data_IF_328670653175
#
_entry.id   IF_328670653175
#
_cell.length_a   1.000
_cell.length_b   1.000
_cell.length_c   1.000
_cell.angle_alpha   90.00
_cell.angle_beta   90.00
_cell.angle_gamma   90.00
#
_symmetry.space_group_name_H-M   'P 1'
#
loop_
_entity.id
_entity.type
_entity.pdbx_description
1 polymer ?
#
# COMPACT_ATOMS: atom_id res chain seq x y z
N UNK A 1 -6.87 24.72 12.70
CA UNK A 1 -7.93 24.44 11.67
C UNK A 1 -7.32 22.83 11.76
N UNK A 2 -8.10 22.02 11.59
CA UNK A 2 -8.25 20.41 10.91
C UNK A 2 -8.04 20.92 9.35
N UNK A 3 -7.50 20.70 8.60
CA UNK A 3 -8.03 20.29 7.05
C UNK A 3 -8.51 19.31 6.79
N UNK A 4 -9.58 18.94 5.95
CA UNK A 4 -9.75 17.23 5.50
C UNK A 4 -8.84 17.32 4.88
N UNK A 5 -8.18 16.57 4.51
CA UNK A 5 -7.27 15.89 3.72
C UNK A 5 -8.07 15.48 2.20
N UNK A 6 -7.98 16.63 1.30
CA UNK A 6 -8.66 15.96 -0.23
C UNK A 6 -8.04 15.35 -1.17
N UNK A 7 -8.42 15.03 -1.91
CA UNK A 7 -8.58 13.96 -3.36
C UNK A 7 -7.58 15.26 -4.00
N UNK A 8 -6.36 13.83 -4.31
CA UNK A 8 -5.29 14.83 -5.30
C UNK A 8 -4.27 14.91 -4.50
N UNK A 9 -4.23 14.95 -3.23
CA UNK A 9 -3.42 15.81 -2.07
C UNK A 9 -1.69 15.25 -2.53
N UNK A 10 -0.79 15.61 -2.61
CA UNK A 10 0.54 15.04 -2.35
C UNK A 10 0.91 16.14 -1.25
N UNK A 11 1.52 15.48 -0.17
CA UNK A 11 2.37 15.99 0.61
C UNK A 11 3.98 15.12 1.08
N UNK A 12 4.59 15.71 1.48
CA UNK A 12 5.92 15.36 2.10
C UNK A 12 5.47 15.70 4.01
N UNK A 13 5.52 14.64 4.83
CA UNK A 13 5.19 14.74 5.98
C UNK A 13 6.46 13.80 6.24
N UNK A 14 6.98 15.06 8.12
CA UNK A 14 7.46 14.20 8.54
C UNK A 14 7.31 12.99 9.46
N UNK A 15 5.80 12.81 9.73
CA UNK A 15 5.35 11.73 10.50
C UNK A 15 3.92 11.11 10.13
N UNK A 16 3.44 9.94 10.42
CA UNK A 16 2.24 9.37 9.77
C UNK A 16 1.71 8.84 11.46
N UNK A 17 0.94 9.86 11.84
CA UNK A 17 0.45 8.88 13.56
C UNK A 17 -0.69 8.51 13.17
N UNK A 18 -0.92 7.19 13.24
CA UNK A 18 -2.21 5.86 13.09
C UNK A 18 -2.29 5.44 14.07
N UNK A 19 -3.86 5.30 14.38
CA UNK A 19 -4.24 4.93 16.02
C UNK A 19 -5.35 4.09 15.07
N UNK A 20 -5.72 3.36 16.10
CA UNK A 20 -6.94 2.10 15.45
C UNK A 20 -7.99 2.91 17.04
N UNK A 21 -9.07 3.33 16.24
CA UNK A 21 -10.20 3.74 16.95
C UNK A 21 -11.32 2.90 17.01
N UNK A 22 -12.27 2.75 17.58
CA UNK A 22 -13.68 2.20 17.53
C UNK A 22 -14.70 3.16 16.30
N UNK A 23 -14.77 2.13 15.68
CA UNK A 23 -16.09 3.09 14.48
C UNK A 23 -16.73 1.98 14.44
N UNK A 24 -18.52 2.72 14.23
CA UNK A 24 -19.13 1.84 13.38
C UNK A 24 -19.98 1.77 11.86
N UNK A 25 -19.23 1.10 10.94
CA UNK A 25 -18.95 1.83 10.01
C UNK A 25 -20.80 0.37 9.52
N UNK A 26 -21.58 1.33 8.83
CA UNK A 26 -22.98 1.03 8.44
C UNK A 26 -23.23 0.58 7.30
N UNK A 27 -22.05 0.80 6.39
CA UNK A 27 -22.16 -0.17 5.27
C UNK A 27 -21.97 -1.99 5.38
N UNK A 28 -20.66 -2.12 6.34
CA UNK A 28 -20.76 -3.25 7.12
C UNK A 28 -21.44 -3.78 7.95
N UNK A 29 -22.15 -3.30 8.65
CA UNK A 29 -23.52 -3.41 9.54
C UNK A 29 -24.39 -4.08 9.10
N UNK A 30 -24.46 -2.68 8.15
CA UNK A 30 -26.26 -3.35 7.29
C UNK A 30 -26.25 -4.37 6.47
N UNK A 31 -24.87 -4.42 5.40
CA UNK A 31 -24.75 -4.75 4.03
C UNK A 31 -24.64 -6.40 4.59
N UNK A 32 -24.53 -7.18 5.37
CA UNK A 32 -23.90 -8.46 5.67
C UNK A 32 -24.22 -9.48 4.35
N UNK A 33 -25.68 -9.96 4.25
CA UNK A 33 -25.81 -10.46 3.11
C UNK A 33 -25.65 -10.18 1.54
N UNK A 34 -25.46 -8.62 1.30
CA UNK A 34 -24.83 -8.20 0.02
C UNK A 34 -23.07 -8.32 0.15
N UNK A 35 -22.70 -7.94 1.19
CA UNK A 35 -21.09 -8.66 1.20
C UNK A 35 -20.81 -10.21 1.06
N UNK A 36 -21.60 -10.94 2.02
CA UNK A 36 -20.98 -12.60 1.77
C UNK A 36 -21.23 -12.95 0.21
N UNK A 37 -22.64 -12.35 -0.18
CA UNK A 37 -22.97 -13.00 -1.75
C UNK A 37 -21.73 -12.32 -2.63
N UNK A 38 -21.29 -10.96 -2.52
CA UNK A 38 -19.95 -10.47 -3.27
C UNK A 38 -19.17 -11.09 -3.49
N UNK A 39 -18.24 -11.68 -1.64
CA UNK A 39 -17.31 -11.83 -1.09
C UNK A 39 -17.60 -13.67 -1.70
N UNK A 40 -18.20 -14.33 -2.07
CA UNK A 40 -18.83 -15.57 -2.47
C UNK A 40 -18.41 -15.53 -4.05
N UNK A 41 -18.61 -14.73 -5.07
CA UNK A 41 -18.76 -14.27 -6.22
C UNK A 41 -16.90 -14.06 -6.51
N UNK A 42 -16.21 -12.86 -5.83
CA UNK A 42 -15.05 -13.05 -6.47
C UNK A 42 -13.75 -13.60 -5.98
N UNK A 43 -14.05 -14.52 -4.74
CA UNK A 43 -13.20 -15.38 -4.26
C UNK A 43 -13.49 -16.93 -4.77
N UNK A 44 -14.63 -17.08 -5.76
CA UNK A 44 -14.49 -18.37 -6.33
C UNK A 44 -13.83 -18.72 -7.32
N UNK A 45 -12.83 -19.28 -7.26
CA UNK A 45 -11.75 -20.36 -7.85
C UNK A 45 -10.14 -19.38 -7.59
N UNK A 46 -10.23 -18.52 -6.07
CA UNK A 46 -9.13 -18.16 -5.75
C UNK A 46 -8.99 -18.88 -4.51
N UNK A 47 -8.19 -19.97 -4.66
CA UNK A 47 -7.95 -20.25 -3.10
C UNK A 47 -6.46 -19.20 -2.24
N UNK A 48 -6.03 -18.48 -2.64
CA UNK A 48 -5.21 -17.37 -1.85
C UNK A 48 -6.02 -16.36 -1.43
N UNK A 49 -6.98 -16.21 -1.66
CA UNK A 49 -8.18 -15.00 -1.63
C UNK A 49 -9.13 -15.62 -0.09
N UNK A 50 -8.40 -15.20 1.04
CA UNK A 50 -9.31 -15.75 2.41
C UNK A 50 -9.51 -14.27 3.41
N UNK A 51 -11.18 -14.10 3.93
CA UNK A 51 -11.40 -12.98 4.71
C UNK A 51 -10.61 -12.83 5.91
N UNK A 52 -9.65 -12.04 5.44
CA UNK A 52 -8.98 -11.88 7.04
C UNK A 52 -9.54 -10.50 7.12
N UNK A 53 -8.95 -10.26 8.20
CA UNK A 53 -9.20 -8.80 9.17
C UNK A 53 -8.51 -7.61 8.24
N UNK A 54 -8.71 -5.93 7.98
CA UNK A 54 -7.83 -5.80 7.97
C UNK A 54 -8.61 -4.33 8.35
N UNK A 55 -7.37 -3.23 8.33
CA UNK A 55 -7.69 -1.63 8.94
C UNK A 55 -7.86 -0.78 7.73
N UNK A 56 -9.30 -0.12 7.81
CA UNK A 56 -9.56 0.83 7.13
C UNK A 56 -9.60 2.73 7.75
N UNK A 57 -9.08 3.20 7.24
CA UNK A 57 -8.71 4.61 7.54
C UNK A 57 -10.38 5.54 7.89
N UNK A 58 -10.66 6.22 8.42
CA UNK A 58 -12.08 6.78 8.86
C UNK A 58 -11.83 8.51 9.08
N UNK A 59 -10.67 8.64 9.34
CA UNK A 59 -10.59 10.11 9.94
C UNK A 59 -9.05 10.29 9.75
N UNK A 60 -8.94 11.38 8.61
CA UNK A 60 -7.25 12.08 8.34
C UNK A 60 -7.56 13.60 8.57
N UNK A 61 -6.67 13.62 8.91
CA UNK A 61 -5.96 15.50 8.97
C UNK A 61 -4.16 15.33 8.73
N UNK A 62 -3.90 16.57 8.63
CA UNK A 62 -2.46 17.00 8.55
C UNK A 62 -2.72 18.52 8.80
N UNK A 63 -1.66 18.14 9.94
CA UNK A 63 -1.14 19.35 11.02
C UNK A 63 0.28 19.21 11.23
N UNK A 64 1.16 20.25 11.19
CA UNK A 64 2.53 20.47 11.44
C UNK A 64 3.26 19.37 10.46
N UNK A 65 2.93 19.31 9.37
CA UNK A 65 3.74 18.16 8.85
C UNK A 65 3.46 16.67 9.03
N UNK A 66 2.44 16.13 10.21
CA UNK A 66 2.53 15.24 10.42
C UNK A 66 0.65 14.59 10.14
N UNK A 67 0.48 13.40 9.73
CA UNK A 67 -0.43 12.82 8.79
C UNK A 67 -1.33 12.72 9.79
N UNK A 68 -2.64 13.27 10.73
CA UNK A 68 -3.20 12.29 11.87
C UNK A 68 -4.07 11.49 10.85
N UNK A 69 -4.30 9.75 11.83
CA UNK A 69 -5.18 8.62 10.52
C UNK A 69 -5.98 7.99 11.89
N UNK A 70 -7.31 7.85 12.08
CA UNK A 70 -7.85 6.93 12.56
C UNK A 70 -8.57 6.11 12.02
N UNK A 71 -8.03 4.36 12.39
CA UNK A 71 -8.14 3.27 11.72
C UNK A 71 -9.54 2.42 12.17
N UNK A 72 -10.11 1.75 11.55
CA UNK A 72 -11.09 0.79 12.29
C UNK A 72 -10.97 -0.58 11.47
N UNK A 73 -11.00 -1.99 12.48
CA UNK A 73 -11.11 -3.38 11.87
C UNK A 73 -12.35 -3.51 11.38
N UNK A 74 -12.18 -4.23 9.89
CA UNK A 74 -12.96 -4.92 9.31
C UNK A 74 -12.52 -6.19 8.48
N UNK A 75 -14.08 -6.70 8.10
CA UNK A 75 -13.57 -8.11 7.34
C UNK A 75 -13.18 -7.67 5.48
N UNK A 76 -11.80 -8.34 5.42
CA UNK A 76 -11.58 -7.80 4.15
C UNK A 76 -12.59 -8.22 3.60
N UNK A 77 -13.37 -9.23 2.85
CA UNK A 77 -15.00 -9.12 2.27
C UNK A 77 -15.55 -7.80 2.60
N UNK A 78 -15.96 -7.02 3.47
CA UNK A 78 -16.59 -5.94 3.52
C UNK A 78 -15.76 -4.76 2.64
N UNK A 79 -14.58 -4.68 2.99
CA UNK A 79 -13.33 -4.10 2.30
C UNK A 79 -13.31 -3.52 0.58
N UNK A 80 -13.97 -5.26 -0.17
CA UNK A 80 -13.88 -5.33 -1.35
C UNK A 80 -14.92 -5.21 -1.69
N UNK A 81 -16.25 -5.44 -1.03
CA UNK A 81 -17.46 -5.28 -1.56
C UNK A 81 -17.61 -3.78 -1.74
N UNK A 82 -17.01 -2.74 -0.50
CA UNK A 82 -17.29 -1.56 -0.79
C UNK A 82 -16.37 -0.91 -1.41
N UNK A 83 -15.15 -1.42 -1.91
CA UNK A 83 -14.20 -0.56 -3.24
C UNK A 83 -15.07 -1.02 -4.63
N UNK A 84 -15.35 -1.94 -4.69
CA UNK A 84 -16.15 -2.67 -6.22
C UNK A 84 -16.98 -2.00 -6.43
N UNK A 85 -18.02 -1.38 -5.50
CA UNK A 85 -19.21 -0.47 -5.30
C UNK A 85 -19.02 0.97 -5.48
N UNK A 86 -17.66 1.35 -5.73
CA UNK A 86 -17.21 2.53 -5.92
C UNK A 86 -17.26 3.32 -4.58
N UNK A 87 -16.76 2.88 -3.43
CA UNK A 87 -16.42 3.38 -2.24
C UNK A 87 -17.87 4.40 -1.91
N UNK A 88 -19.02 3.57 -1.57
CA UNK A 88 -20.42 4.43 -0.81
C UNK A 88 -20.48 4.81 0.51
N UNK A 89 -20.79 6.12 0.75
CA UNK A 89 -20.98 6.61 2.13
C UNK A 89 -19.96 7.23 2.83
N UNK A 90 -19.90 7.47 4.27
CA UNK A 90 -18.67 8.54 4.32
C UNK A 90 -17.44 8.16 3.73
N UNK A 91 -16.53 9.20 4.01
CA UNK A 91 -15.04 8.92 3.75
C UNK A 91 -14.13 7.63 4.40
N UNK A 92 -14.11 7.22 3.56
CA UNK A 92 -13.77 5.96 4.52
C UNK A 92 -12.50 5.67 2.96
N UNK A 93 -11.29 5.74 3.80
CA UNK A 93 -9.80 5.47 2.85
C UNK A 93 -9.24 3.64 3.22
N UNK A 94 -9.02 3.36 2.14
CA UNK A 94 -7.96 2.48 2.47
C UNK A 94 -6.30 2.86 2.51
N UNK A 95 -6.14 3.03 3.93
CA UNK A 95 -4.75 3.78 4.29
C UNK A 95 -3.50 2.70 4.58
N UNK A 96 -2.50 2.81 3.55
CA UNK A 96 -1.72 1.69 3.74
C UNK A 96 -0.19 2.16 3.36
N UNK A 97 0.82 2.02 3.53
CA UNK A 97 2.08 2.02 3.93
C UNK A 97 2.81 1.32 2.34
N UNK A 98 4.24 1.91 1.46
CA UNK A 98 4.99 1.44 0.60
C UNK A 98 6.42 1.88 0.86
N UNK A 99 6.81 0.38 0.38
CA UNK A 99 8.34 0.70 0.34
C UNK A 99 8.82 1.02 -0.92
N UNK A 100 9.13 2.76 -1.53
CA UNK A 100 9.68 3.25 -2.57
C UNK A 100 11.09 2.88 -2.84
N UNK A 101 11.33 1.66 -3.06
CA UNK A 101 11.98 1.17 -3.19
C UNK A 101 13.37 1.86 -4.25
N UNK A 102 14.39 2.36 -3.95
CA UNK A 102 15.34 3.07 -4.51
C UNK A 102 16.90 2.39 -4.62
N UNK A 103 17.19 2.07 -5.69
CA UNK A 103 18.42 1.88 -5.91
C UNK A 103 20.11 2.51 -6.02
N UNK A 104 20.56 2.27 -5.98
CA UNK A 104 21.97 3.24 -5.66
C UNK A 104 22.60 4.22 -7.00
N UNK A 105 21.89 3.65 -8.55
CA UNK A 105 21.97 4.32 -9.64
C UNK A 105 20.91 5.82 -9.43
N UNK A 106 19.66 5.63 -8.72
CA UNK A 106 18.52 6.29 -8.39
C UNK A 106 17.30 5.77 -9.14
N UNK A 107 17.36 4.56 -9.54
CA UNK A 107 16.23 3.93 -9.99
C UNK A 107 15.53 3.23 -9.16
N UNK A 108 13.98 3.25 -9.60
CA UNK A 108 12.82 2.60 -8.14
C UNK A 108 12.96 1.12 -8.83
N UNK A 109 12.59 0.41 -7.89
CA UNK A 109 11.99 -1.02 -7.91
C UNK A 109 10.77 -1.72 -7.56
N UNK A 110 9.83 -1.85 -8.84
CA UNK A 110 8.39 -1.95 -8.21
C UNK A 110 7.90 -3.10 -9.00
N UNK A 111 7.40 -4.14 -7.90
CA UNK A 111 6.60 -5.49 -7.76
C UNK A 111 5.39 -5.41 -8.66
N UNK A 112 5.50 -6.36 -10.32
CA UNK A 112 4.33 -6.44 -10.87
C UNK A 112 3.79 -8.04 -10.37
N UNK A 113 2.50 -7.66 -10.04
CA UNK A 113 1.27 -8.59 -9.64
C UNK A 113 1.54 -9.67 -9.96
N UNK A 114 1.32 -10.77 -9.42
CA UNK A 114 1.43 -11.90 -10.03
C UNK A 114 -0.38 -12.08 -10.33
N UNK A 115 -0.63 -13.43 -11.48
CA UNK A 115 -2.08 -13.48 -11.87
C UNK A 115 -3.16 -14.12 -10.59
N UNK A 116 -2.66 -14.60 -9.58
CA UNK A 116 -3.47 -15.05 -8.61
C UNK A 116 -4.18 -13.71 -7.42
N UNK A 117 -3.52 -12.71 -7.71
CA UNK A 117 -4.01 -11.79 -6.85
C UNK A 117 -4.41 -11.17 -7.10
N UNK A 118 -5.41 -9.96 -6.37
CA UNK A 118 -6.54 -9.28 -6.31
C UNK A 118 -6.13 -7.81 -7.46
N UNK A 119 -4.91 -7.54 -7.80
CA UNK A 119 -4.30 -6.63 -8.16
C UNK A 119 -3.63 -7.38 -9.44
N UNK A 120 -3.78 -8.22 -10.38
CA UNK A 120 -3.25 -9.07 -11.11
C UNK A 120 -2.53 -8.42 -12.36
N UNK A 121 -1.10 -8.44 -12.84
CA UNK A 121 -0.43 -7.61 -13.47
C UNK A 121 -0.30 -5.94 -13.63
N UNK A 122 -1.13 -5.39 -12.67
CA UNK A 122 -0.51 -4.18 -12.07
C UNK A 122 0.94 -3.79 -11.22
N UNK A 123 1.84 -2.57 -11.37
CA UNK A 123 3.34 -2.27 -11.28
C UNK A 123 3.06 -1.48 -9.77
N UNK A 124 3.52 -1.62 -8.94
CA UNK A 124 3.56 -0.81 -7.81
C UNK A 124 4.50 -1.41 -6.88
N UNK A 125 5.17 -0.55 -6.11
CA UNK A 125 6.05 -1.11 -4.88
C UNK A 125 5.29 -1.69 -3.92
N UNK A 126 6.34 -2.43 -3.32
CA UNK A 126 5.58 -3.59 -2.25
C UNK A 126 5.03 -2.67 -1.28
N UNK A 127 3.49 -3.74 -0.93
CA UNK A 127 2.73 -3.11 0.19
C UNK A 127 1.72 -3.66 0.42
N UNK A 128 1.32 -4.01 1.51
CA UNK A 128 0.11 -4.79 2.50
C UNK A 128 -0.94 -3.90 2.59
N UNK A 129 -2.37 -3.99 2.56
CA UNK A 129 -3.69 -3.34 3.41
C UNK A 129 -3.12 -3.68 4.76
N UNK A 130 -3.13 -2.46 5.92
CA UNK A 130 -3.03 -2.62 7.29
C UNK A 130 -3.56 -3.89 8.00
N UNK A 131 -3.18 -4.67 8.88
CA UNK A 131 -4.15 -5.56 9.29
C UNK A 131 -3.88 -5.52 11.01
N UNK A 132 -4.17 -6.87 11.44
CA UNK A 132 -4.22 -6.83 13.25
C UNK A 132 -2.29 -7.24 13.57
N UNK A 133 -1.61 -7.38 12.87
CA UNK A 133 -0.27 -7.79 12.96
C UNK A 133 0.66 -6.66 13.33
N UNK A 134 0.13 -5.36 12.16
CA UNK A 134 0.69 -4.20 12.51
C UNK A 134 -0.14 -3.06 13.60
N UNK A 135 -0.88 -3.81 14.70
CA UNK A 135 -1.67 -3.46 15.65
C UNK A 135 -0.43 -3.30 16.83
N UNK A 136 0.19 -2.36 17.25
CA UNK A 136 0.65 -2.22 18.34
C UNK A 136 0.56 -2.13 19.89
N UNK A 137 0.53 -2.43 21.03
CA UNK A 137 -0.23 -2.88 22.43
C UNK A 137 -0.68 -1.68 22.68
N UNK A 138 -0.35 -0.53 22.34
CA UNK A 138 -0.65 1.06 22.67
C UNK A 138 -1.85 1.32 21.72
N UNK A 139 -2.46 0.56 20.83
CA UNK A 139 -2.97 0.73 19.68
C UNK A 139 -2.88 1.66 18.53
N UNK A 140 -1.30 1.97 18.24
CA UNK A 140 -0.93 2.49 17.15
C UNK A 140 -0.99 1.49 16.20
N UNK A 141 -0.64 2.15 15.18
CA UNK A 141 -0.35 1.35 13.66
C UNK A 141 0.70 1.86 13.40
N UNK A 142 1.31 -0.19 12.88
CA UNK A 142 2.86 0.41 12.41
C UNK A 142 3.21 0.49 11.55
N UNK A 143 2.75 0.97 10.56
CA UNK A 143 2.59 1.36 8.96
C UNK A 143 4.43 1.29 8.71
N UNK A 144 5.86 1.83 9.30
CA UNK A 144 6.95 1.34 9.28
C UNK A 144 7.24 0.57 9.18
N UNK A 145 7.20 -0.65 10.19
CA UNK A 145 7.16 -2.12 10.30
C UNK A 145 6.72 -2.90 8.82
N UNK A 146 5.18 -2.60 8.87
CA UNK A 146 4.54 -3.11 7.65
C UNK A 146 5.15 -2.71 6.41
N UNK A 147 5.59 -1.51 6.01
CA UNK A 147 6.23 -1.44 4.82
C UNK A 147 7.35 -2.39 4.42
N UNK A 148 8.49 -2.18 5.72
CA UNK A 148 9.54 -3.02 5.72
C UNK A 148 9.15 -4.80 5.72
N UNK A 149 8.51 -5.52 6.36
CA UNK A 149 7.46 -6.64 6.78
C UNK A 149 6.89 -7.02 4.66
N UNK A 150 6.19 -6.31 4.28
CA UNK A 150 6.12 -6.54 3.07
C UNK A 150 6.67 -6.78 2.11
N UNK A 151 7.82 -5.43 2.08
CA UNK A 151 8.93 -5.81 1.02
C UNK A 151 10.01 -6.90 1.14
N UNK A 152 10.15 -7.53 2.30
CA UNK A 152 10.96 -8.85 2.69
C UNK A 152 9.92 -9.71 2.28
N UNK A 153 8.68 -10.16 2.23
CA UNK A 153 8.06 -11.33 2.06
C UNK A 153 7.37 -11.37 0.61
N UNK A 154 7.42 -10.31 0.12
CA UNK A 154 7.22 -9.99 -1.09
C UNK A 154 8.88 -10.11 -2.57
N UNK A 155 9.64 -9.94 -1.66
CA UNK A 155 10.78 -9.84 -2.93
C UNK A 155 12.10 -10.67 -2.03
N UNK A 156 11.94 -11.16 -0.71
CA UNK A 156 13.24 -11.58 -0.36
C UNK A 156 14.26 -10.83 0.58
N UNK A 157 14.22 -9.51 0.34
CA UNK A 157 15.09 -8.37 0.53
C UNK A 157 15.27 -8.07 2.50
N UNK A 158 16.19 -8.45 2.94
CA UNK A 158 16.49 -8.48 4.87
C UNK A 158 16.70 -6.90 4.80
N UNK A 159 15.89 -6.82 6.09
CA UNK A 159 16.30 -5.36 6.78
C UNK A 159 17.30 -4.30 6.75
N UNK A 160 18.60 -5.67 7.31
CA UNK A 160 19.71 -5.17 7.12
C UNK A 160 20.82 -4.38 5.93
N UNK A 161 19.99 -4.71 4.92
CA UNK A 161 20.17 -4.97 3.25
C UNK A 161 19.76 -3.14 2.84
N UNK A 162 19.10 -2.47 4.23
CA UNK A 162 17.99 -1.18 3.30
C UNK A 162 18.39 -0.50 4.36
N UNK A 163 18.52 0.65 3.95
CA UNK A 163 18.41 1.96 4.37
C UNK A 163 16.99 2.53 4.05
N UNK A 164 16.59 2.72 5.32
CA UNK A 164 15.04 3.53 5.55
C UNK A 164 15.43 4.81 5.39
N UNK A 165 15.06 6.12 4.70
CA UNK A 165 14.23 7.40 5.05
C UNK A 165 14.26 8.08 6.11
N UNK A 166 14.31 9.14 6.35
CA UNK A 166 13.06 9.56 7.20
C UNK A 166 11.99 10.67 6.26
N UNK A 167 10.86 10.69 6.88
CA UNK A 167 9.92 11.46 6.83
C UNK A 167 8.94 10.07 5.63
N UNK A 168 7.81 11.17 5.14
CA UNK A 168 6.68 10.23 3.69
C UNK A 168 6.60 11.17 3.12
N UNK A 169 5.67 10.61 1.63
CA UNK A 169 5.31 11.43 0.83
C UNK A 169 3.95 10.75 0.81
N UNK A 170 2.75 11.25 1.34
CA UNK A 170 1.09 10.55 1.42
C UNK A 170 0.85 11.02 -0.25
N UNK A 171 -0.20 10.36 -0.61
CA UNK A 171 -0.41 10.75 -2.04
C UNK A 171 -2.25 10.30 -1.83
N UNK A 172 -3.16 11.18 -1.77
CA UNK A 172 -4.25 10.80 -1.87
C UNK A 172 -5.40 10.37 -2.97
N UNK A 173 -5.26 9.63 -3.49
CA UNK A 173 -6.22 9.03 -4.81
C UNK A 173 -7.51 8.12 -4.63
N UNK A 174 -8.32 8.46 -5.28
CA UNK A 174 -9.75 7.50 -5.07
C UNK A 174 -10.10 6.31 -3.84
N UNK A 175 -10.58 7.27 -2.79
CA UNK A 175 -10.44 6.18 -1.56
C UNK A 175 -9.34 5.06 -1.38
N UNK A 176 -8.25 6.36 -1.71
CA UNK A 176 -6.58 5.43 -1.18
C UNK A 176 -6.08 6.44 -0.34
N UNK A 177 -5.12 6.27 0.42
CA UNK A 177 -3.80 6.97 0.90
C UNK A 177 -2.47 6.50 1.09
N UNK A 178 -1.90 6.26 -0.06
CA UNK A 178 -0.50 5.42 -0.15
C UNK A 178 0.31 6.65 0.69
N UNK A 179 0.96 6.18 1.56
CA UNK A 179 2.11 6.28 2.60
C UNK A 179 3.07 6.06 1.88
N UNK A 180 4.16 6.99 1.02
CA UNK A 180 5.68 6.12 0.70
C UNK A 180 6.08 6.66 1.40
N UNK A 181 7.57 5.66 1.49
CA UNK A 181 8.52 5.65 2.48
C UNK A 181 9.60 5.21 1.33
N UNK A 182 10.82 6.05 1.05
CA UNK A 182 11.56 6.10 0.39
C UNK A 182 12.59 5.04 1.32
N UNK A 183 13.10 3.43 0.75
CA UNK A 183 14.05 2.60 1.57
C UNK A 183 14.89 2.78 0.31
N UNK A 184 16.54 2.78 0.64
CA UNK A 184 17.15 2.18 -0.43
C UNK A 184 18.07 1.08 0.05
N UNK A 185 18.09 0.80 -1.09
CA UNK A 185 19.29 -0.73 -1.28
C UNK A 185 20.49 -0.19 -2.33
N UNK A 186 21.82 -0.54 -1.66
CA UNK A 186 23.23 -0.56 -1.97
C UNK A 186 23.81 -1.41 -3.05
N UNK A 187 22.83 -1.40 -4.26
CA UNK A 187 23.06 -2.00 -5.25
C UNK A 187 22.20 -1.14 -6.90
N UNK A 188 23.04 -0.95 -7.67
CA UNK A 188 22.56 -0.38 -9.35
C UNK A 188 21.31 -1.50 -9.06
N UNK A 189 20.36 -0.34 -9.93
CA UNK A 189 18.86 -1.13 -10.17
C UNK A 189 18.29 -2.60 -10.61
N UNK A 190 19.77 -2.89 -11.65
CA UNK A 190 19.84 -4.28 -12.90
C UNK A 190 20.14 -5.34 -12.07
N UNK A 191 21.02 -5.44 -11.03
CA UNK A 191 21.77 -5.54 -9.85
C UNK A 191 20.65 -6.05 -9.01
N UNK A 192 19.74 -4.90 -7.76
CA UNK A 192 18.84 -5.01 -6.95
C UNK A 192 17.63 -6.12 -8.04
N UNK A 193 17.32 -5.58 -8.73
CA UNK A 193 16.35 -6.44 -9.83
C UNK A 193 16.47 -8.21 -9.66
N UNK A 194 17.86 -8.53 -10.63
CA UNK A 194 18.48 -9.91 -10.38
C UNK A 194 18.35 -10.49 -9.03
N UNK A 195 18.89 -9.65 -8.16
CA UNK A 195 19.00 -10.01 -6.74
C UNK A 195 17.31 -10.62 -5.87
N UNK A 196 16.76 -9.32 -6.29
CA UNK A 196 15.29 -9.94 -5.77
C UNK A 196 14.56 -11.22 -6.57
N UNK A 197 14.78 -11.05 -7.87
CA UNK A 197 14.02 -12.05 -8.30
C UNK A 197 14.44 -13.58 -8.40
N UNK A 198 15.71 -14.05 -7.84
CA UNK A 198 16.72 -14.81 -7.60
C UNK A 198 15.57 -15.35 -6.37
N UNK A 199 15.82 -14.40 -5.53
CA UNK A 199 14.70 -14.91 -4.12
C UNK A 199 13.79 -14.94 -3.86
N UNK A 200 12.93 -14.51 -4.97
CA UNK A 200 11.38 -14.52 -4.93
C UNK A 200 11.16 -16.24 -5.52
N UNK A 201 12.18 -17.18 -6.07
CA UNK A 201 12.28 -18.50 -6.18
C UNK A 201 11.77 -19.37 -5.17
N UNK A 202 12.53 -18.15 -3.88
CA UNK A 202 12.69 -19.57 -2.95
C UNK A 202 11.92 -18.89 -1.77
N UNK A 203 10.52 -18.06 -2.42
CA UNK A 203 9.69 -17.78 -1.38
C UNK A 203 8.52 -18.28 -1.23
N UNK A 204 7.40 -19.12 -0.09
CA UNK A 204 6.37 -19.64 -0.39
C UNK A 204 5.71 -19.03 -0.88
N UNK A 205 4.90 -18.01 -0.95
CA UNK A 205 4.03 -17.23 -1.40
C UNK A 205 4.58 -16.82 -2.69
N UNK A 206 3.91 -16.65 -3.75
CA UNK A 206 4.44 -16.12 -5.42
C UNK A 206 3.28 -14.95 -5.69
N UNK A 207 3.38 -13.24 -4.52
CA UNK A 207 2.67 -12.51 -4.94
C UNK A 207 2.87 -11.88 -6.27
N UNK A 208 4.34 -11.09 -6.88
CA UNK A 208 5.20 -10.74 -7.37
C UNK A 208 5.46 -11.83 -8.76
N UNK A 209 5.04 -11.16 -9.96
CA UNK A 209 5.46 -12.17 -11.06
C UNK A 209 6.69 -12.01 -11.90
N UNK A 210 7.20 -10.55 -11.67
CA UNK A 210 8.71 -9.78 -12.02
C UNK A 210 8.85 -8.72 -10.62
N UNK A 211 9.84 -7.97 -10.95
CA UNK A 211 10.40 -6.74 -10.77
C UNK A 211 10.60 -5.73 -11.76
N UNK A 212 10.11 -4.74 -11.68
CA UNK A 212 10.36 -3.50 -12.87
C UNK A 212 11.27 -2.78 -12.69
N UNK A 213 11.84 -2.32 -13.09
CA UNK A 213 12.70 -1.46 -13.01
C UNK A 213 12.36 -0.16 -13.39
N UNK A 214 12.35 1.48 -12.79
CA UNK A 214 11.23 2.72 -13.13
C UNK A 214 13.03 4.02 -13.23
N UNK A 215 13.56 4.01 -14.27
CA UNK A 215 14.58 5.64 -14.11
C UNK A 215 14.23 6.46 -14.62
N UNK A 216 12.99 6.66 -15.21
CA UNK A 216 11.88 7.86 -15.97
C UNK A 216 10.89 7.64 -15.78
N UNK A 217 9.82 8.87 -16.41
CA UNK A 217 8.39 8.89 -16.49
C UNK A 217 7.78 7.90 -17.40
N UNK A 218 9.10 7.90 -18.86
CA UNK A 218 8.70 7.04 -20.02
C UNK A 218 8.89 5.82 -19.68
N UNK A 219 9.43 5.59 -18.50
CA UNK A 219 9.22 3.72 -18.48
C UNK A 219 7.72 3.73 -17.44
N UNK A 220 6.76 4.79 -17.08
CA UNK A 220 6.14 4.10 -16.50
C UNK A 220 5.05 3.73 -17.57
N UNK A 221 4.85 4.26 -18.68
CA UNK A 221 3.98 4.54 -19.64
C UNK A 221 3.78 2.90 -19.97
N UNK A 222 4.66 2.00 -20.23
CA UNK A 222 5.03 0.83 -20.53
C UNK A 222 4.00 -0.38 -19.24
N UNK A 223 3.60 0.18 -18.76
CA UNK A 223 3.20 -0.68 -17.23
C UNK A 223 1.77 0.22 -16.75
N UNK A 224 0.98 -1.14 -16.42
CA UNK A 224 -0.69 -0.59 -16.04
C UNK A 224 -0.03 -0.71 -14.44
N UNK A 225 0.49 1.05 -14.03
CA UNK A 225 0.41 1.39 -13.01
C UNK A 225 -0.86 1.84 -11.97
N UNK A 226 -1.07 1.54 -11.23
CA UNK A 226 -2.25 2.65 -10.58
C UNK A 226 -1.67 4.14 -9.95
N UNK A 227 -3.35 4.96 -10.66
CA UNK A 227 -2.73 6.66 -10.84
C UNK A 227 -2.02 7.54 -9.10
N UNK A 228 -2.38 6.23 -8.17
CA UNK A 228 -1.29 7.30 -6.62
C UNK A 228 -0.25 6.94 -7.42
N UNK A 229 0.53 6.19 -7.94
CA UNK A 229 1.86 5.25 -8.34
C UNK A 229 2.69 6.09 -9.56
N UNK A 230 1.67 6.69 -10.53
CA UNK A 230 2.03 7.47 -11.73
C UNK A 230 2.05 8.90 -10.98
N UNK A 231 1.57 8.95 -10.14
CA UNK A 231 1.51 10.70 -9.31
C UNK A 231 2.93 11.09 -8.33
N UNK A 232 2.86 9.77 -7.81
CA UNK A 232 4.13 9.93 -6.90
C UNK A 232 5.82 9.75 -7.68
N UNK A 233 5.62 8.93 -8.95
CA UNK A 233 6.96 8.79 -10.07
C UNK A 233 7.18 10.55 -10.04
N UNK A 234 5.91 10.78 -10.94
CA UNK A 234 5.67 12.26 -11.22
C UNK A 234 6.38 13.31 -10.33
N UNK A 235 5.65 13.64 -9.04
CA UNK A 235 6.20 14.34 -8.27
C UNK A 235 7.80 14.10 -7.97
N UNK A 236 8.36 12.79 -7.46
CA UNK A 236 9.97 12.61 -7.44
C UNK A 236 10.62 13.19 -8.65
N UNK A 237 10.55 12.51 -9.65
CA UNK A 237 11.45 13.12 -11.18
C UNK A 237 10.81 14.10 -11.78
N UNK A 238 10.00 14.83 -11.20
CA UNK A 238 9.96 16.53 -11.49
C UNK A 238 10.98 17.19 -10.73
N UNK A 239 10.96 16.42 -9.52
CA UNK A 239 11.77 17.66 -8.36
C UNK A 239 10.50 18.82 -7.54
N UNK A 240 9.74 18.05 -7.59
CA UNK A 240 8.46 18.83 -6.89
C UNK A 240 7.94 18.56 -5.47
#
# INVERSE_FOLDING_TARGET
MSSRVAEGTIVRLSRVDARVEAYDWAFARDGVEGIAAHWAKISAGKPAMFNGRVMLQHRAAIRDGVFEAGYFETDYAAFMTWRDAGHPGPVIRNGFSMAALRAADGAFLCGKMGEGTANAGKVYFAAGTPDRDDVRSDGTLDLAGSLIRELGEETGLRSDELTVADGWTAVVDAGKVAFMREVGIDLPGDEARALMLGRMQELEEEELSDIVVIRSLADTEAHDMPTFMRRYLAHIFDGN
#
